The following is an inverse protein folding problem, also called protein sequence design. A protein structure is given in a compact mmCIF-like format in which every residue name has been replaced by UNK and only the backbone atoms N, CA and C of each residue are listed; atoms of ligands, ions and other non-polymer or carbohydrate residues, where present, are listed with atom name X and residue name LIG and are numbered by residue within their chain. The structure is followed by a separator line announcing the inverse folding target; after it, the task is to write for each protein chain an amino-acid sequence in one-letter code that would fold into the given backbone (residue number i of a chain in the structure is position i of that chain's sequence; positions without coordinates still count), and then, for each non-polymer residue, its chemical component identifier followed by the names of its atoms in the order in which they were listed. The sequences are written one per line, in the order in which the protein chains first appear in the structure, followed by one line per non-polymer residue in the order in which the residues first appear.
data_IF_051076874445
#
_entry.id   IF_051076874445
#
_cell.length_a   1.000
_cell.length_b   1.000
_cell.length_c   1.000
_cell.angle_alpha   90.00
_cell.angle_beta   90.00
_cell.angle_gamma   90.00
#
_symmetry.space_group_name_H-M   'P 1'
#
loop_
_entity.id
_entity.type
_entity.pdbx_description
1 polymer ?
#
# COMPACT_ATOMS: atom_id res chain seq x y z
N UNK A 1 -50.01 -43.71 -27.08
CA UNK A 1 -49.87 -43.18 -26.02
C UNK A 1 -49.56 -43.53 -25.06
N UNK A 2 -48.71 -43.71 -23.83
CA UNK A 2 -47.57 -42.82 -23.66
C UNK A 2 -46.49 -43.54 -23.26
N UNK A 3 -45.26 -42.48 -23.13
CA UNK A 3 -43.50 -42.96 -22.56
C UNK A 3 -43.15 -41.89 -23.37
N UNK A 4 -43.28 -40.44 -23.26
CA UNK A 4 -42.49 -39.30 -23.55
C UNK A 4 -41.38 -39.81 -22.71
N UNK A 5 -39.62 -39.92 -22.55
CA UNK A 5 -38.85 -39.73 -22.16
C UNK A 5 -38.35 -37.83 -21.92
N UNK A 6 -39.30 -37.39 -20.66
CA UNK A 6 -38.36 -35.84 -20.40
C UNK A 6 -37.14 -35.99 -20.61
N UNK A 7 -36.82 -34.82 -21.69
CA UNK A 7 -35.22 -34.96 -21.85
C UNK A 7 -34.98 -33.69 -20.74
N UNK A 8 -35.40 -33.71 -19.58
CA UNK A 8 -34.77 -32.51 -18.82
C UNK A 8 -33.86 -33.11 -17.81
N UNK A 9 -33.20 -33.77 -17.97
CA UNK A 9 -31.81 -34.07 -17.16
C UNK A 9 -30.62 -34.19 -17.96
N UNK A 10 -29.91 -32.53 -18.49
CA UNK A 10 -29.04 -32.57 -18.64
C UNK A 10 -28.03 -32.88 -18.09
N UNK A 11 -27.01 -34.42 -18.41
CA UNK A 11 -26.33 -35.06 -17.34
C UNK A 11 -25.09 -34.29 -17.84
N UNK A 12 -25.14 -32.84 -16.87
CA UNK A 12 -24.46 -32.20 -16.19
C UNK A 12 -22.94 -32.36 -15.82
N UNK A 13 -22.19 -32.66 -16.57
CA UNK A 13 -20.47 -32.91 -15.60
C UNK A 13 -20.52 -32.35 -14.75
N UNK A 14 -20.17 -32.82 -13.68
CA UNK A 14 -20.17 -32.23 -12.22
C UNK A 14 -19.29 -31.57 -12.41
N UNK A 15 -17.87 -31.31 -13.12
CA UNK A 15 -17.07 -30.05 -13.57
C UNK A 15 -17.73 -28.86 -13.75
N UNK A 16 -18.48 -29.54 -14.53
CA UNK A 16 -18.99 -28.09 -15.87
C UNK A 16 -20.57 -27.41 -14.66
N UNK A 17 -20.84 -28.40 -13.57
CA UNK A 17 -22.07 -27.74 -13.00
C UNK A 17 -21.21 -26.94 -11.41
N UNK A 18 -20.32 -27.06 -11.27
CA UNK A 18 -18.98 -26.55 -10.45
C UNK A 18 -18.88 -25.44 -10.74
N UNK A 19 -18.28 -25.37 -12.02
CA UNK A 19 -17.76 -23.80 -12.69
C UNK A 19 -19.11 -23.15 -13.06
N UNK A 20 -20.28 -23.57 -13.27
CA UNK A 20 -21.18 -22.33 -13.61
C UNK A 20 -21.93 -22.12 -12.13
N UNK A 21 -22.15 -22.90 -10.93
CA UNK A 21 -22.83 -22.75 -10.29
C UNK A 21 -22.16 -21.68 -8.96
N UNK A 22 -20.92 -22.19 -8.74
CA UNK A 22 -19.79 -21.90 -7.92
C UNK A 22 -19.07 -20.94 -8.42
N UNK A 23 -17.82 -21.71 -9.55
CA UNK A 23 -16.64 -20.72 -9.73
C UNK A 23 -17.48 -19.61 -10.46
N UNK A 24 -17.85 -19.35 -11.12
CA UNK A 24 -18.20 -18.04 -12.38
C UNK A 24 -19.04 -17.56 -10.88
N UNK A 25 -20.00 -17.58 -10.30
CA UNK A 25 -20.81 -16.89 -9.49
C UNK A 25 -19.89 -16.09 -8.66
N UNK A 26 -18.82 -16.77 -7.87
CA UNK A 26 -18.05 -16.47 -7.10
C UNK A 26 -16.97 -15.01 -7.62
N UNK A 27 -16.54 -15.57 -9.16
CA UNK A 27 -15.65 -14.44 -10.11
C UNK A 27 -16.28 -13.43 -10.07
N UNK A 28 -17.87 -13.86 -10.22
CA UNK A 28 -18.32 -11.99 -11.02
C UNK A 28 -18.75 -11.43 -9.37
N UNK A 29 -18.91 -12.03 -8.18
CA UNK A 29 -18.94 -11.30 -7.06
C UNK A 29 -17.84 -10.71 -6.70
N UNK A 30 -16.67 -11.38 -7.01
CA UNK A 30 -15.40 -10.32 -6.72
C UNK A 30 -14.67 -9.51 -8.15
N UNK A 31 -15.66 -9.67 -8.97
CA UNK A 31 -15.21 -8.67 -10.29
C UNK A 31 -16.13 -7.40 -9.62
N UNK A 32 -17.54 -8.00 -9.48
CA UNK A 32 -18.59 -6.54 -9.11
C UNK A 32 -17.53 -5.81 -8.01
N UNK A 33 -17.14 -6.48 -6.47
CA UNK A 33 -17.02 -6.20 -5.67
C UNK A 33 -15.63 -5.60 -6.41
N UNK A 34 -14.76 -5.62 -6.56
CA UNK A 34 -13.68 -4.46 -7.15
C UNK A 34 -13.87 -3.78 -8.05
N UNK A 35 -14.93 -4.14 -9.18
CA UNK A 35 -15.41 -2.87 -10.15
C UNK A 35 -16.11 -1.69 -8.74
N UNK A 36 -16.82 -1.68 -7.58
CA UNK A 36 -17.37 -1.26 -6.69
C UNK A 36 -16.82 -0.15 -5.93
N UNK A 37 -15.55 -1.18 -5.43
CA UNK A 37 -14.29 -0.39 -4.70
C UNK A 37 -13.54 0.66 -5.30
N UNK A 38 -13.06 0.32 -6.74
CA UNK A 38 -12.03 0.92 -7.36
C UNK A 38 -13.09 1.94 -8.39
N UNK A 39 -14.43 1.97 -8.74
CA UNK A 39 -15.24 2.77 -10.00
C UNK A 39 -14.58 4.31 -9.62
N UNK A 40 -14.84 4.66 -8.74
CA UNK A 40 -14.19 6.37 -8.05
C UNK A 40 -13.03 6.61 -8.45
N UNK A 41 -11.99 5.77 -7.97
CA UNK A 41 -10.65 5.78 -8.55
C UNK A 41 -9.67 5.39 -9.36
N UNK A 42 -10.65 4.77 -10.56
CA UNK A 42 -10.39 4.55 -11.99
C UNK A 42 -9.36 5.86 -12.44
N UNK A 43 -9.47 7.10 -12.84
CA UNK A 43 -9.01 7.67 -13.25
C UNK A 43 -7.70 8.05 -12.60
N UNK A 44 -7.89 8.22 -11.37
CA UNK A 44 -6.50 8.53 -11.08
C UNK A 44 -5.21 7.75 -11.05
N UNK A 45 -5.84 5.92 -11.45
CA UNK A 45 -5.49 4.65 -11.29
C UNK A 45 -4.57 5.04 -12.46
N UNK A 46 -5.41 5.48 -13.95
CA UNK A 46 -4.95 5.83 -14.82
C UNK A 46 -3.72 6.88 -15.36
N UNK A 47 -3.77 8.10 -14.58
CA UNK A 47 -3.19 9.30 -14.42
C UNK A 47 -1.48 8.43 -13.38
N UNK A 48 -1.72 7.77 -12.42
CA UNK A 48 -0.70 6.75 -11.97
C UNK A 48 0.03 5.91 -12.98
N UNK A 49 -0.37 5.45 -13.90
CA UNK A 49 0.02 4.49 -14.61
C UNK A 49 1.16 5.62 -15.46
N UNK A 50 0.70 6.49 -15.93
CA UNK A 50 1.91 7.22 -16.37
C UNK A 50 3.31 7.63 -15.79
N UNK A 51 3.24 7.20 -14.37
CA UNK A 51 4.33 7.21 -13.73
C UNK A 51 5.34 6.04 -13.84
N UNK A 52 4.67 5.25 -14.38
CA UNK A 52 5.64 3.80 -14.45
C UNK A 52 6.81 4.21 -15.74
N UNK A 53 8.07 3.11 -15.08
CA UNK A 53 8.71 3.01 -16.17
C UNK A 53 8.27 2.33 -17.59
N UNK A 54 6.97 1.88 -18.13
CA UNK A 54 6.93 1.21 -19.31
C UNK A 54 6.70 2.39 -20.06
N UNK A 55 5.45 3.48 -19.36
CA UNK A 55 5.17 4.30 -19.85
C UNK A 55 6.56 5.43 -20.31
N UNK A 56 7.35 6.12 -18.98
CA UNK A 56 7.86 7.02 -19.42
C UNK A 56 8.96 6.31 -20.61
N UNK A 57 9.41 4.97 -20.57
CA UNK A 57 10.17 4.56 -21.93
C UNK A 57 9.37 4.67 -23.41
N UNK A 58 7.64 4.49 -23.10
CA UNK A 58 7.00 4.29 -24.51
C UNK A 58 7.03 5.59 -25.26
N UNK A 59 6.87 6.71 -23.68
CA UNK A 59 6.76 8.43 -24.17
C UNK A 59 7.87 9.00 -25.50
N UNK A 60 9.10 8.17 -25.17
CA UNK A 60 10.79 8.58 -25.74
C UNK A 60 10.21 7.47 -26.83
N UNK A 61 9.52 6.44 -27.67
CA UNK A 61 9.63 5.52 -28.69
C UNK A 61 8.81 6.23 -29.48
N UNK A 62 8.34 7.05 -29.38
CA UNK A 62 6.86 7.00 -30.47
C UNK A 62 6.90 9.00 -29.85
N UNK A 63 7.54 9.81 -30.92
CA UNK A 63 7.33 11.54 -30.69
C UNK A 63 6.03 11.82 -30.64
N UNK A 64 5.02 11.05 -30.30
CA UNK A 64 4.01 11.51 -30.94
C UNK A 64 2.78 10.77 -29.90
N UNK A 65 3.32 10.66 -28.22
CA UNK A 65 2.43 10.88 -27.45
C UNK A 65 2.06 12.23 -27.03
N UNK A 66 1.09 12.74 -27.80
CA UNK A 66 0.49 14.18 -26.94
C UNK A 66 -0.09 13.67 -26.20
N UNK A 67 0.24 14.07 -24.96
CA UNK A 67 -0.16 13.92 -23.30
C UNK A 67 -1.64 14.90 -23.54
N UNK A 68 -2.82 14.19 -23.58
CA UNK A 68 -4.32 14.83 -24.05
C UNK A 68 -4.18 15.91 -22.85
N UNK A 69 -5.25 16.87 -22.49
CA UNK A 69 -4.74 18.24 -21.91
C UNK A 69 -5.76 17.49 -20.59
N UNK A 70 -6.56 16.37 -20.53
CA UNK A 70 -6.89 16.08 -19.14
C UNK A 70 -5.72 14.76 -18.27
N UNK A 71 -5.09 14.79 -19.20
CA UNK A 71 -4.08 13.64 -18.49
C UNK A 71 -3.35 14.47 -16.86
N UNK A 72 -3.41 13.42 -16.05
CA UNK A 72 -2.70 13.98 -14.90
C UNK A 72 -4.06 14.80 -13.91
N UNK A 73 -5.13 14.90 -14.44
CA UNK A 73 -6.41 15.93 -14.28
C UNK A 73 -6.72 15.65 -12.39
N UNK A 74 -6.99 13.76 -12.53
CA UNK A 74 -7.43 13.39 -11.48
C UNK A 74 -6.42 13.19 -10.15
N UNK A 75 -5.08 13.02 -10.78
CA UNK A 75 -3.75 13.32 -9.73
C UNK A 75 -4.14 14.92 -9.27
N UNK A 76 -4.32 15.93 -10.18
CA UNK A 76 -4.03 16.96 -9.85
C UNK A 76 -5.24 17.58 -8.76
N UNK A 77 -6.64 16.68 -9.03
CA UNK A 77 -7.52 16.70 -8.03
C UNK A 77 -7.37 15.78 -6.62
N UNK A 78 -6.76 14.91 -6.51
CA UNK A 78 -6.23 14.04 -5.29
C UNK A 78 -5.19 15.09 -4.70
N UNK A 79 -4.41 15.58 -5.05
CA UNK A 79 -2.86 16.23 -4.70
C UNK A 79 -3.06 17.89 -5.15
N UNK A 80 -3.73 18.83 -4.29
CA UNK A 80 -4.36 20.31 -4.53
C UNK A 80 -3.03 21.13 -4.64
N UNK A 81 -1.93 20.35 -4.15
CA UNK A 81 -0.44 20.87 -4.44
C UNK A 81 0.34 21.51 -5.37
N UNK A 82 -0.13 20.21 -6.69
CA UNK A 82 -0.16 19.74 -7.76
C UNK A 82 -0.51 20.81 -9.07
N UNK A 83 0.16 21.71 -9.96
CA UNK A 83 0.06 22.26 -11.15
C UNK A 83 -0.38 21.65 -12.48
N UNK A 84 -1.23 20.93 -12.92
CA UNK A 84 -1.60 20.51 -14.25
C UNK A 84 -0.69 20.44 -14.96
N UNK A 85 -0.87 21.84 -15.96
CA UNK A 85 0.24 22.55 -17.01
C UNK A 85 1.55 22.31 -16.63
N UNK A 86 2.60 22.49 -15.88
CA UNK A 86 3.51 22.34 -15.25
C UNK A 86 3.88 21.06 -14.76
N UNK A 87 2.94 20.07 -14.38
CA UNK A 87 3.43 18.65 -14.57
C UNK A 87 3.38 17.73 -15.87
N UNK A 88 2.33 18.48 -16.35
CA UNK A 88 2.63 17.79 -18.37
C UNK A 88 3.71 18.43 -18.53
N UNK A 89 4.36 19.53 -18.57
CA UNK A 89 5.30 19.93 -19.35
C UNK A 89 6.48 19.47 -18.95
N UNK A 90 6.88 19.76 -17.60
CA UNK A 90 7.64 18.83 -17.15
C UNK A 90 8.65 17.76 -16.90
N UNK A 91 7.08 16.63 -17.13
CA UNK A 91 6.70 15.63 -17.18
C UNK A 91 7.29 14.76 -18.41
N UNK A 92 7.30 15.38 -19.63
CA UNK A 92 7.78 15.37 -21.02
C UNK A 92 8.72 15.41 -21.07
N UNK A 93 9.68 16.72 -20.85
CA UNK A 93 10.78 17.28 -20.52
C UNK A 93 11.35 16.38 -19.96
N UNK A 94 11.20 15.51 -18.41
CA UNK A 94 11.58 14.37 -17.58
C UNK A 94 11.75 12.64 -18.65
N UNK A 95 10.99 12.36 -19.04
CA UNK A 95 11.29 11.40 -20.40
C UNK A 95 11.80 11.02 -21.19
N UNK A 96 11.82 12.63 -21.98
CA UNK A 96 13.27 12.63 -23.37
C UNK A 96 14.24 12.40 -21.87
N UNK A 97 14.20 13.01 -21.30
CA UNK A 97 15.95 13.01 -20.56
C UNK A 97 16.04 11.58 -19.46
N UNK A 98 15.04 10.75 -19.15
CA UNK A 98 14.72 9.79 -18.78
C UNK A 98 16.20 8.80 -18.56
N UNK A 99 16.50 7.92 -19.91
CA UNK A 99 17.38 7.10 -20.30
C UNK A 99 18.45 7.56 -20.54
N UNK A 100 18.95 9.20 -20.21
CA UNK A 100 20.79 9.37 -19.97
C UNK A 100 20.34 9.50 -18.40
N UNK A 101 19.25 9.63 -17.67
CA UNK A 101 19.46 9.95 -16.45
C UNK A 101 19.54 8.23 -15.48
N UNK A 102 18.71 7.54 -16.33
CA UNK A 102 18.91 6.19 -16.14
C UNK A 102 20.35 5.46 -16.57
N UNK A 103 21.24 5.22 -17.41
CA UNK A 103 22.41 5.32 -17.59
C UNK A 103 23.12 5.85 -17.03
N UNK A 104 23.41 6.99 -16.01
CA UNK A 104 24.00 7.81 -14.97
C UNK A 104 24.02 7.23 -13.36
N UNK A 105 22.55 6.10 -13.49
CA UNK A 105 22.11 5.71 -12.35
C UNK A 105 22.53 4.62 -12.35
N UNK A 106 22.53 3.74 -13.54
CA UNK A 106 23.08 1.83 -13.55
C UNK A 106 24.63 2.13 -13.32
N UNK A 107 25.32 2.65 -12.91
CA UNK A 107 26.54 2.73 -12.16
C UNK A 107 26.27 2.80 -10.94
N UNK A 108 25.02 2.86 -10.16
CA UNK A 108 24.56 2.53 -8.89
C UNK A 108 23.49 1.47 -8.61
N UNK A 109 23.93 0.23 -9.41
CA UNK A 109 22.81 -0.73 -8.96
C UNK A 109 21.52 -0.63 -8.38
N UNK A 110 20.70 0.51 -8.23
CA UNK A 110 20.12 1.11 -7.73
C UNK A 110 18.21 0.52 -8.64
N UNK A 111 17.88 -0.54 -10.25
CA UNK A 111 16.62 -0.71 -10.55
C UNK A 111 17.34 -1.88 -11.29
N UNK A 112 18.40 -3.03 -10.77
CA UNK A 112 18.80 -4.45 -11.28
C UNK A 112 18.26 -5.11 -10.09
N UNK A 113 17.73 -5.02 -8.78
CA UNK A 113 17.12 -5.78 -8.04
C UNK A 113 15.56 -5.88 -7.77
N UNK A 114 14.82 -5.36 -9.19
CA UNK A 114 13.50 -5.85 -9.75
C UNK A 114 13.41 -6.68 -10.53
N UNK A 115 14.04 -7.53 -10.84
CA UNK A 115 13.82 -8.31 -11.81
C UNK A 115 13.78 -10.13 -11.21
N UNK A 116 14.33 -10.08 -9.96
CA UNK A 116 14.04 -11.47 -8.95
C UNK A 116 12.68 -12.36 -8.89
N UNK A 117 11.81 -13.04 -9.75
CA UNK A 117 10.13 -13.25 -9.81
C UNK A 117 10.81 -14.86 -8.76
N UNK A 118 10.50 -14.53 -7.71
CA UNK A 118 10.37 -16.23 -6.85
C UNK A 118 9.43 -15.94 -5.76
N UNK A 119 8.59 -17.19 -5.77
CA UNK A 119 7.39 -16.72 -5.20
C UNK A 119 8.17 -17.33 -3.65
N UNK A 120 7.31 -16.85 -2.80
CA UNK A 120 6.87 -17.19 -1.32
C UNK A 120 5.57 -17.25 -0.84
N UNK A 121 5.32 -18.96 -0.68
CA UNK A 121 4.22 -19.45 0.45
C UNK A 121 4.19 -19.05 1.50
N UNK A 122 2.97 -18.61 1.87
CA UNK A 122 2.84 -17.98 3.21
C UNK A 122 2.40 -19.41 4.00
N UNK A 123 4.07 -20.64 4.66
CA UNK A 123 3.33 -20.68 5.56
C UNK A 123 3.14 -20.64 6.95
N UNK A 124 1.73 -21.02 7.68
CA UNK A 124 1.74 -20.52 8.56
C UNK A 124 2.80 -21.06 10.07
N UNK A 125 2.61 -20.42 11.07
CA UNK A 125 3.21 -20.98 11.74
C UNK A 125 2.64 -20.16 13.57
N UNK A 126 1.88 -20.89 14.03
CA UNK A 126 0.66 -20.80 15.22
C UNK A 126 2.03 -20.91 16.30
N UNK A 127 2.86 -20.45 16.88
CA UNK A 127 3.39 -20.97 18.03
C UNK A 127 3.64 -18.98 19.12
N UNK A 128 2.73 -19.45 20.21
CA UNK A 128 2.73 -18.41 21.13
C UNK A 128 3.73 -18.54 22.09
N UNK A 129 5.11 -18.09 22.02
CA UNK A 129 5.75 -17.67 22.97
C UNK A 129 6.54 -16.26 23.41
N UNK A 130 5.89 -15.18 24.42
CA UNK A 130 6.61 -13.92 25.02
C UNK A 130 8.00 -14.29 25.38
N UNK A 131 8.73 -14.57 24.58
CA UNK A 131 10.02 -14.12 24.75
C UNK A 131 10.96 -13.72 24.03
N UNK A 132 11.26 -11.88 23.26
CA UNK A 132 12.26 -12.01 22.78
C UNK A 132 12.26 -12.17 20.92
N UNK A 133 11.16 -11.13 20.28
CA UNK A 133 11.45 -10.96 18.95
C UNK A 133 12.79 -9.99 19.11
N UNK A 134 13.80 -10.47 19.35
CA UNK A 134 15.19 -10.18 18.58
C UNK A 134 14.58 -10.33 17.04
N UNK A 135 14.56 -9.97 16.68
CA UNK A 135 14.82 -9.84 14.93
C UNK A 135 15.89 -9.78 14.47
N UNK A 136 16.26 -11.16 14.44
CA UNK A 136 17.54 -10.74 13.75
C UNK A 136 17.92 -10.13 12.35
N UNK A 137 18.40 -8.94 12.21
CA UNK A 137 18.19 -7.77 10.76
C UNK A 137 19.14 -8.88 10.10
N UNK A 138 18.41 -9.81 9.31
CA UNK A 138 18.72 -9.90 8.13
C UNK A 138 18.33 -9.12 7.20
N UNK A 139 19.59 -8.22 6.84
CA UNK A 139 19.97 -7.32 5.85
C UNK A 139 18.87 -7.60 4.97
N UNK A 140 17.87 -7.73 4.55
CA UNK A 140 17.15 -8.25 3.10
C UNK A 140 16.73 -6.47 2.49
N UNK A 141 17.90 -6.65 1.57
CA UNK A 141 17.62 -5.40 0.74
C UNK A 141 16.35 -5.42 0.17
N UNK A 142 15.55 -3.95 0.57
CA UNK A 142 14.35 -4.16 0.33
C UNK A 142 14.25 -4.49 -1.26
N UNK A 143 13.59 -5.20 -2.00
CA UNK A 143 13.35 -4.85 -3.62
C UNK A 143 12.65 -3.71 -3.41
N UNK A 144 13.41 -2.40 -3.68
CA UNK A 144 12.68 -1.22 -4.06
C UNK A 144 11.64 -1.10 -5.25
N UNK A 145 10.78 -0.60 -4.69
CA UNK A 145 9.85 -0.91 -6.22
C UNK A 145 10.24 0.61 -7.31
N UNK A 146 9.76 0.75 -8.06
CA UNK A 146 10.00 2.13 -9.05
C UNK A 146 9.69 3.11 -8.50
N UNK A 147 8.55 2.93 -7.94
CA UNK A 147 8.25 4.30 -7.38
C UNK A 147 9.38 4.96 -6.21
N UNK A 148 9.78 3.93 -5.23
CA UNK A 148 10.62 4.56 -4.21
C UNK A 148 12.07 4.44 -4.86
N UNK A 149 12.42 4.03 -6.02
CA UNK A 149 13.95 3.92 -6.09
C UNK A 149 13.68 5.22 -7.38
N UNK A 150 12.67 6.07 -8.02
CA UNK A 150 12.56 7.20 -8.73
C UNK A 150 12.53 7.87 -7.50
N UNK A 151 11.42 8.00 -6.36
CA UNK A 151 11.65 9.06 -5.23
C UNK A 151 13.26 9.75 -5.12
N UNK A 152 14.01 8.16 -5.07
CA UNK A 152 15.20 8.53 -4.30
C UNK A 152 16.01 9.10 -5.12
N UNK A 153 15.87 8.50 -6.52
CA UNK A 153 16.73 9.74 -7.30
C UNK A 153 16.25 11.21 -7.36
N UNK A 154 14.84 11.53 -7.82
CA UNK A 154 14.90 12.58 -7.58
C UNK A 154 15.24 13.71 -6.16
N UNK A 155 15.33 12.68 -5.39
CA UNK A 155 16.27 13.41 -4.12
C UNK A 155 17.34 13.67 -4.17
N UNK A 156 18.39 12.91 -4.14
CA UNK A 156 19.92 12.39 -4.37
C UNK A 156 20.50 13.74 -5.83
N UNK A 157 19.94 13.72 -6.67
CA UNK A 157 20.15 14.77 -7.95
C UNK A 157 19.83 15.97 -7.45
N UNK A 158 19.21 15.80 -6.60
CA UNK A 158 19.02 17.75 -5.73
C UNK A 158 17.57 18.33 -7.05
N UNK A 159 17.22 17.49 -7.94
CA UNK A 159 16.07 17.30 -8.72
C UNK A 159 14.34 17.83 -8.59
N UNK A 160 14.59 17.45 -6.93
CA UNK A 160 13.14 18.03 -6.28
C UNK A 160 12.99 19.50 -6.80
N UNK A 161 14.22 20.09 -6.62
CA UNK A 161 13.60 21.62 -6.84
C UNK A 161 13.37 22.04 -8.36
N UNK A 162 13.74 21.01 -9.20
CA UNK A 162 13.60 21.33 -10.94
C UNK A 162 12.49 21.02 -11.29
N UNK A 163 11.42 19.61 -10.49
CA UNK A 163 10.58 18.77 -10.36
C UNK A 163 9.82 19.01 -9.39
N UNK A 164 9.39 19.80 -8.62
CA UNK A 164 8.30 19.54 -7.14
C UNK A 164 7.42 18.80 -7.67
N UNK A 165 6.66 19.05 -8.72
CA UNK A 165 5.18 18.51 -8.83
C UNK A 165 5.32 16.98 -9.37
N UNK A 166 6.41 16.57 -9.88
CA UNK A 166 7.02 15.08 -9.87
C UNK A 166 7.10 14.00 -8.74
N UNK A 167 7.34 14.85 -7.82
CA UNK A 167 8.12 14.50 -6.77
C UNK A 167 7.26 14.38 -5.48
N UNK A 168 6.57 15.34 -5.59
CA UNK A 168 4.68 15.43 -5.03
C UNK A 168 4.08 14.19 -5.24
N UNK A 169 3.81 14.05 -6.57
CA UNK A 169 3.23 12.54 -7.17
C UNK A 169 3.95 11.15 -7.01
N UNK A 170 5.40 11.31 -7.13
CA UNK A 170 5.87 9.93 -6.63
C UNK A 170 5.83 10.09 -5.00
N UNK A 171 5.84 10.89 -4.07
CA UNK A 171 5.75 10.77 -2.82
C UNK A 171 3.99 10.27 -2.44
N UNK A 172 2.76 10.97 -2.98
CA UNK A 172 1.99 10.49 -2.72
C UNK A 172 1.74 8.96 -3.30
N UNK A 173 2.31 8.22 -4.84
CA UNK A 173 2.39 6.87 -4.86
C UNK A 173 2.71 6.02 -3.66
N UNK A 174 3.76 6.26 -3.22
CA UNK A 174 4.60 5.57 -1.76
C UNK A 174 3.68 5.74 -1.39
N UNK A 175 2.81 6.17 -0.88
CA UNK A 175 2.13 6.78 0.37
C UNK A 175 0.32 5.30 0.00
N UNK A 176 0.57 5.55 -1.03
CA UNK A 176 -0.92 4.21 -1.35
C UNK A 176 -0.38 3.08 -0.90
N UNK A 177 -1.15 2.28 0.03
CA UNK A 177 -1.08 0.78 0.52
C UNK A 177 -1.14 0.60 -0.46
N UNK A 178 -0.22 -0.42 -0.84
CA UNK A 178 -0.22 -1.66 -1.74
C UNK A 178 -0.41 -2.73 -1.59
N UNK A 179 -0.61 -3.28 -0.08
CA UNK A 179 -0.90 -4.45 0.55
C UNK A 179 -2.09 -4.11 1.95
N UNK A 180 -2.97 -5.24 2.29
CA UNK A 180 -4.09 -5.38 3.31
C UNK A 180 -2.94 -5.34 4.64
N UNK A 181 -1.55 -6.30 4.28
CA UNK A 181 -0.80 -6.47 5.09
C UNK A 181 -0.65 -5.93 6.78
N UNK A 182 -0.48 -4.42 6.58
CA UNK A 182 -0.24 -3.30 7.85
C UNK A 182 -1.90 -3.62 8.40
N UNK A 183 -2.80 -3.10 7.73
CA UNK A 183 -4.13 -3.32 8.30
C UNK A 183 -4.56 -4.99 9.36
N UNK A 184 -4.19 -6.17 8.89
CA UNK A 184 -4.26 -7.14 8.93
C UNK A 184 -3.19 -7.67 10.56
N UNK A 185 -1.85 -7.01 10.07
CA UNK A 185 -1.21 -6.82 11.63
C UNK A 185 -2.23 -6.36 12.77
N UNK A 186 -2.39 -5.17 12.28
CA UNK A 186 -3.25 -4.46 12.82
C UNK A 186 -4.65 -5.20 14.05
N UNK A 187 -5.33 -5.77 12.60
CA UNK A 187 -6.29 -6.31 12.65
C UNK A 187 -6.01 -7.72 14.49
N UNK A 188 -4.85 -8.34 13.64
CA UNK A 188 -4.34 -9.52 14.82
C UNK A 188 -3.90 -9.04 15.90
N UNK A 189 -3.22 -8.02 15.97
CA UNK A 189 -3.11 -7.25 17.55
C UNK A 189 -4.46 -7.29 17.92
N UNK A 190 -5.18 -6.09 17.45
CA UNK A 190 -6.64 -6.01 18.08
C UNK A 190 -7.50 -7.45 18.45
N UNK A 191 -7.25 -8.43 17.94
CA UNK A 191 -7.80 -9.39 18.40
C UNK A 191 -7.15 -9.88 19.60
N UNK A 192 -5.76 -10.17 19.50
CA UNK A 192 -5.03 -10.34 21.07
C UNK A 192 -5.14 -9.42 21.71
N UNK A 193 -5.97 -8.04 21.71
CA UNK A 193 -6.29 -7.50 23.10
C UNK A 193 -7.36 -7.13 22.94
N UNK A 194 -7.83 -7.43 22.46
CA UNK A 194 -9.52 -8.01 22.90
C UNK A 194 -9.94 -9.44 23.86
N UNK A 195 -8.91 -10.12 23.13
CA UNK A 195 -8.98 -11.86 23.96
C UNK A 195 -8.28 -11.45 25.48
N UNK A 196 -7.45 -11.34 25.27
CA UNK A 196 -6.01 -10.91 26.88
C UNK A 196 -7.58 -9.89 27.88
N UNK A 197 -7.87 -8.74 27.48
CA UNK A 197 -8.71 -8.05 28.01
C UNK A 197 -10.01 -8.32 28.28
N UNK A 198 -10.37 -9.42 27.56
CA UNK A 198 -12.31 -10.34 28.29
C UNK A 198 -13.15 -9.73 28.40
N UNK A 199 -13.03 -8.49 27.81
CA UNK A 199 -14.12 -7.20 28.53
C UNK A 199 -14.24 -6.00 27.60
N UNK A 200 -15.57 -5.72 27.46
CA UNK A 200 -16.09 -4.63 26.95
C UNK A 200 -15.58 -3.33 27.18
N UNK A 201 -14.32 -3.00 26.94
CA UNK A 201 -13.40 -2.06 26.60
C UNK A 201 -14.14 -0.45 25.81
N UNK A 202 -14.13 0.75 26.54
CA UNK A 202 -14.73 1.22 25.80
C UNK A 202 -14.09 1.87 24.49
N UNK A 203 -14.71 2.58 23.05
CA UNK A 203 -14.08 2.54 21.92
C UNK A 203 -12.71 3.44 22.26
N UNK A 204 -13.23 4.44 22.97
CA UNK A 204 -11.46 5.37 22.93
C UNK A 204 -10.51 4.95 23.55
N UNK A 205 -10.62 3.89 24.78
CA UNK A 205 -9.34 2.76 25.25
C UNK A 205 -9.11 1.59 24.28
N UNK A 206 -9.70 1.28 23.76
CA UNK A 206 -8.98 0.54 22.56
C UNK A 206 -8.76 1.08 21.46
N UNK A 207 -9.23 2.28 21.20
CA UNK A 207 -8.20 2.95 20.01
C UNK A 207 -7.18 2.88 20.78
N UNK A 208 -7.21 3.77 21.53
CA UNK A 208 -5.58 3.96 22.41
C UNK A 208 -4.46 3.07 22.29
N UNK A 209 -5.02 1.68 23.20
CA UNK A 209 -4.07 0.53 23.39
C UNK A 209 -3.78 0.17 21.99
N UNK A 210 -4.90 0.07 20.79
CA UNK A 210 -3.81 -0.54 19.47
C UNK A 210 -3.11 0.50 18.78
N UNK A 211 -3.35 1.82 19.55
CA UNK A 211 -2.34 2.63 18.63
C UNK A 211 -1.10 2.11 19.36
N UNK A 212 -0.77 2.23 20.57
CA UNK A 212 0.22 1.51 21.70
C UNK A 212 0.64 0.53 20.94
N UNK A 213 -0.19 -0.56 20.79
CA UNK A 213 0.72 -2.06 20.51
C UNK A 213 1.22 -1.98 18.57
N UNK A 214 0.87 -0.74 18.30
CA UNK A 214 1.15 -0.85 16.97
C UNK A 214 2.51 0.36 16.93
N UNK A 215 2.74 1.09 17.01
CA UNK A 215 3.51 2.09 17.44
C UNK A 215 4.95 1.56 18.32
N UNK A 216 5.41 0.12 18.68
CA UNK A 216 6.35 -0.29 19.52
C UNK A 216 7.66 0.95 19.32
N UNK A 217 8.38 1.08 18.16
CA UNK A 217 8.92 1.43 17.87
C UNK A 217 9.37 3.21 17.98
N UNK A 218 7.97 3.75 18.45
CA UNK A 218 8.42 4.73 19.59
C UNK A 218 8.50 4.97 20.77
N UNK A 219 9.74 5.21 21.28
CA UNK A 219 10.55 4.98 22.70
C UNK A 219 9.17 6.51 23.74
N UNK A 220 9.09 5.66 24.26
CA UNK A 220 8.02 6.39 25.08
C UNK A 220 8.69 6.30 26.74
N UNK A 221 8.73 8.30 27.35
CA UNK A 221 9.31 8.16 28.50
C UNK A 221 8.69 7.85 29.74
N UNK A 222 8.97 6.94 30.02
CA UNK A 222 8.04 6.05 31.44
C UNK A 222 7.83 7.60 32.74
N UNK A 223 9.04 8.40 32.95
CA UNK A 223 8.85 8.75 33.72
C UNK A 223 8.18 9.97 33.85
N UNK A 224 8.12 10.61 32.71
CA UNK A 224 7.23 11.78 32.25
C UNK A 224 5.91 10.76 31.96
N UNK A 225 5.39 9.87 31.12
CA UNK A 225 4.27 9.36 31.20
C UNK A 225 3.85 9.15 33.01
N UNK A 226 4.84 8.48 33.74
CA UNK A 226 4.11 8.72 34.69
C UNK A 226 3.93 9.55 35.89
N UNK A 227 4.98 10.90 35.52
CA UNK A 227 4.67 11.87 36.17
C UNK A 227 2.89 12.39 35.95
N UNK A 228 2.57 12.81 34.39
CA UNK A 228 1.66 12.56 33.86
C UNK A 228 0.29 12.37 34.41
N UNK A 229 0.46 11.15 34.91
CA UNK A 229 -0.85 10.19 35.20
C UNK A 229 -0.91 10.61 36.66
N UNK A 230 0.16 10.78 37.48
CA UNK A 230 0.46 11.16 38.89
C UNK A 230 -0.24 12.47 39.39
N UNK A 231 0.23 13.53 38.13
CA UNK A 231 -0.94 14.71 38.27
C UNK A 231 -2.25 14.73 37.55
N UNK A 232 -2.75 13.58 37.70
CA UNK A 232 -4.36 13.44 37.10
C UNK A 232 -5.19 12.92 38.37
N UNK A 233 -4.62 12.86 39.46
CA UNK A 233 -5.09 13.03 40.75
C UNK A 233 -4.87 13.17 41.64
N UNK A 234 -4.78 13.53 42.82
CA UNK A 234 -4.40 14.16 44.16
C UNK A 234 -4.15 12.74 45.22
N UNK A 235 -4.73 11.37 44.51
CA UNK A 235 -4.40 10.33 45.30
C UNK A 235 -3.22 9.73 44.47
N UNK A 236 -3.06 9.52 43.45
CA UNK A 236 -1.68 9.15 42.41
C UNK A 236 -0.90 10.20 42.89
N UNK A 237 -0.89 11.50 42.90
CA UNK A 237 0.26 12.31 42.89
C UNK A 237 1.10 11.90 44.65
N UNK A 238 0.69 11.63 45.23
CA UNK A 238 0.81 11.41 46.45
C UNK A 238 1.70 10.25 46.47
N UNK A 239 1.78 8.82 45.80
CA UNK A 239 2.25 7.67 45.63
C UNK A 239 3.08 7.61 44.50
N UNK A 240 3.02 8.42 43.30
CA UNK A 240 3.83 7.81 42.09
C UNK A 240 4.97 9.42 42.31
N UNK A 241 4.88 10.40 42.67
CA UNK A 241 5.97 11.32 42.66
C UNK A 241 6.86 11.15 44.27
N UNK A 242 7.95 11.88 44.19
CA UNK A 242 8.92 11.33 45.39
C UNK A 242 8.56 12.05 46.09
N UNK A 243 8.30 11.88 47.59
CA UNK A 243 8.13 13.15 48.32
C UNK A 243 9.39 13.99 48.75
#
# INVERSE_FOLDING_TARGET
MPGELCQDESNVDILTKFKTEFFYYSLDIVNETLENIFRSSRGLLTDLSLLTEERILFTKKKNEYALSKNEFSELAKWLPQIHLENLQTKYKVFAESYQALENTSSNQNIFQSLNKKDAVDPEDDENYDENTCSTSEKEHNPIKGFSSSMLHLLSSHGLMASFPNMYLAYKGLCTIPASSASAERTFSKLKIIKNRLRTTTQQDRLESLILLSSEKDIEIDLEKATDLLARSSDILSKQLLPS
#
